data_IF_910743658018
#
_entry.id   IF_910743658018
#
_cell.length_a   1.000
_cell.length_b   1.000
_cell.length_c   1.000
_cell.angle_alpha   90.00
_cell.angle_beta   90.00
_cell.angle_gamma   90.00
#
_symmetry.space_group_name_H-M   'P 1'
#
loop_
_entity.id
_entity.type
_entity.pdbx_description
1 polymer ?
#
# COMPACT_ATOMS: atom_id res chain seq x y z
N UNK A 1 11.21 -37.44 9.74
CA UNK A 1 10.09 -36.65 9.70
C UNK A 1 9.48 -35.45 10.11
N UNK A 2 10.27 -34.88 11.72
CA UNK A 2 10.27 -33.54 11.94
C UNK A 2 11.12 -32.77 11.32
N UNK A 3 12.23 -33.20 10.91
CA UNK A 3 13.25 -32.17 10.50
C UNK A 3 12.62 -31.81 9.25
N UNK A 4 12.34 -32.58 8.28
CA UNK A 4 11.51 -32.07 7.29
C UNK A 4 10.51 -31.25 6.83
N UNK A 5 9.92 -31.28 7.97
CA UNK A 5 8.48 -30.55 8.47
C UNK A 5 9.37 -28.85 8.83
N UNK A 6 10.05 -29.17 9.64
CA UNK A 6 11.04 -27.75 10.30
C UNK A 6 11.82 -27.29 9.21
N UNK A 7 12.72 -27.70 8.38
CA UNK A 7 12.46 -27.12 6.59
C UNK A 7 11.90 -26.44 6.25
N UNK A 8 10.84 -27.11 5.66
CA UNK A 8 9.91 -26.55 4.43
C UNK A 8 9.32 -25.36 5.62
N UNK A 9 9.17 -25.62 6.95
CA UNK A 9 7.98 -24.62 7.37
C UNK A 9 9.20 -22.76 7.39
N UNK A 10 10.50 -23.34 7.64
CA UNK A 10 11.32 -21.64 7.73
C UNK A 10 11.38 -21.84 5.78
N UNK A 11 11.64 -22.38 5.31
CA UNK A 11 11.62 -22.06 3.98
C UNK A 11 10.20 -21.23 3.40
N UNK A 12 9.01 -21.85 3.92
CA UNK A 12 7.90 -21.13 3.65
C UNK A 12 7.54 -19.59 4.23
N UNK A 13 8.18 -19.78 6.12
CA UNK A 13 8.22 -18.29 6.49
C UNK A 13 9.22 -17.15 5.91
N UNK A 14 10.04 -17.69 5.31
CA UNK A 14 11.49 -16.45 4.60
C UNK A 14 10.43 -15.96 3.28
N UNK A 15 10.20 -17.54 2.56
CA UNK A 15 9.27 -16.95 1.71
C UNK A 15 8.32 -16.05 1.47
N UNK A 16 7.56 -16.42 2.54
CA UNK A 16 6.61 -14.79 2.66
C UNK A 16 6.53 -13.80 3.40
N UNK A 17 7.62 -13.75 4.10
CA UNK A 17 8.80 -12.33 4.58
C UNK A 17 9.25 -11.82 3.45
N UNK A 18 9.97 -12.59 2.39
CA UNK A 18 9.94 -12.22 1.28
C UNK A 18 9.00 -11.16 0.41
N UNK A 19 7.81 -12.44 0.45
CA UNK A 19 6.92 -11.52 -0.89
C UNK A 19 6.55 -10.54 -0.08
N UNK A 20 6.61 -10.22 1.48
CA UNK A 20 6.22 -9.55 1.78
C UNK A 20 6.55 -7.93 1.72
N UNK A 21 7.81 -7.73 1.83
CA UNK A 21 9.49 -7.27 1.88
C UNK A 21 8.94 -6.53 0.31
N UNK A 22 9.16 -7.44 -1.28
CA UNK A 22 8.97 -6.64 -1.99
C UNK A 22 7.71 -6.07 -2.81
N UNK A 23 6.49 -6.67 -2.04
CA UNK A 23 5.06 -5.98 -2.33
C UNK A 23 5.72 -4.55 -1.62
N UNK A 24 6.09 -4.62 -0.38
CA UNK A 24 5.89 -2.50 -0.14
C UNK A 24 6.97 -2.12 -0.88
N UNK A 25 7.88 -2.74 -1.29
CA UNK A 25 9.40 -2.18 -2.39
C UNK A 25 8.49 -1.68 -3.18
N UNK A 26 7.68 -2.63 -3.95
CA UNK A 26 7.16 -2.41 -5.33
C UNK A 26 5.77 -1.17 -5.13
N UNK A 27 5.24 -1.37 -3.95
CA UNK A 27 4.06 -0.11 -3.58
C UNK A 27 4.76 1.13 -3.91
N UNK A 28 5.87 1.32 -2.64
CA UNK A 28 6.34 2.46 -2.86
C UNK A 28 7.71 2.69 -3.99
N UNK A 29 7.72 2.29 -4.68
CA UNK A 29 8.77 2.69 -5.94
C UNK A 29 7.79 3.01 -6.64
N UNK A 30 6.33 2.18 -7.39
CA UNK A 30 5.41 3.09 -8.40
C UNK A 30 4.43 4.04 -7.43
N UNK A 31 4.33 4.25 -6.51
CA UNK A 31 3.75 5.85 -6.28
C UNK A 31 4.77 6.64 -5.73
N UNK A 32 5.79 6.74 -5.95
CA UNK A 32 7.18 7.80 -6.20
C UNK A 32 7.14 7.86 -7.31
N UNK A 33 7.05 7.07 -8.49
CA UNK A 33 6.77 7.48 -9.49
C UNK A 33 5.61 8.06 -10.23
N UNK A 34 4.74 7.43 -9.58
CA UNK A 34 3.02 8.16 -10.01
C UNK A 34 3.15 9.82 -9.10
N UNK A 35 3.36 9.83 -7.62
CA UNK A 35 3.89 11.59 -7.47
C UNK A 35 4.95 12.42 -8.22
N UNK A 36 5.73 11.67 -8.78
CA UNK A 36 6.63 12.41 -9.44
C UNK A 36 6.16 13.14 -10.78
N UNK A 37 5.33 12.32 -11.28
CA UNK A 37 4.13 12.75 -12.31
C UNK A 37 3.20 13.71 -11.99
N UNK A 38 2.79 13.82 -10.40
CA UNK A 38 1.80 15.06 -10.19
C UNK A 38 2.56 16.11 -9.68
N UNK A 39 3.46 16.24 -9.30
CA UNK A 39 4.59 17.04 -8.23
C UNK A 39 3.97 17.18 -6.84
N UNK A 40 3.62 15.67 -6.40
CA UNK A 40 3.20 15.90 -5.04
C UNK A 40 4.82 15.32 -3.74
N UNK A 41 4.49 15.75 -2.89
CA UNK A 41 5.74 14.95 -1.79
C UNK A 41 4.92 13.92 -1.68
N UNK A 42 5.39 12.64 -1.61
CA UNK A 42 4.84 11.30 -0.56
C UNK A 42 5.72 11.33 0.45
N UNK A 43 4.20 11.62 1.22
CA UNK A 43 5.43 10.98 2.76
C UNK A 43 5.34 10.11 3.40
N UNK A 44 4.84 9.32 3.65
CA UNK A 44 4.38 7.96 3.78
C UNK A 44 3.97 6.66 3.30
N UNK A 45 4.20 5.74 2.99
CA UNK A 45 3.04 4.85 2.73
C UNK A 45 3.04 3.39 3.87
N UNK A 46 2.02 2.99 3.89
CA UNK A 46 1.55 1.93 5.37
C UNK A 46 0.59 0.95 4.62
N UNK A 47 0.83 -0.21 4.70
CA UNK A 47 0.33 -1.37 4.26
C UNK A 47 -0.88 -1.18 5.28
N UNK A 48 -2.05 -1.48 4.66
CA UNK A 48 -3.44 -1.27 6.09
C UNK A 48 -3.79 -2.42 5.71
N UNK A 49 -4.46 -3.19 5.12
CA UNK A 49 -5.02 -4.60 5.15
C UNK A 49 -4.65 -5.46 3.56
N UNK A 50 -5.16 -6.89 3.85
CA UNK A 50 -5.53 -7.74 3.04
C UNK A 50 -7.04 -7.75 3.11
N UNK A 51 -7.54 -7.46 1.55
CA UNK A 51 -9.32 -7.68 1.48
C UNK A 51 -9.45 -8.77 0.66
N UNK A 52 -9.97 -9.87 1.02
CA UNK A 52 -10.81 -10.88 -0.05
C UNK A 52 -11.85 -10.06 -0.82
N UNK A 53 -11.78 -9.88 -2.05
CA UNK A 53 -12.79 -9.70 -3.45
C UNK A 53 -12.66 -10.12 -4.25
N UNK A 54 -13.86 -10.63 -4.71
CA UNK A 54 -14.26 -11.53 -6.13
C UNK A 54 -13.50 -12.23 -6.04
N UNK A 55 -13.24 -13.12 -5.28
CA UNK A 55 -12.31 -14.45 -5.30
C UNK A 55 -10.40 -14.19 -5.28
N UNK A 56 -10.20 -12.92 -5.18
CA UNK A 56 -8.48 -12.43 -5.27
C UNK A 56 -8.20 -12.08 -3.91
N UNK A 57 -6.99 -11.69 -3.58
CA UNK A 57 -6.58 -11.36 -2.33
C UNK A 57 -6.01 -10.07 -2.77
N UNK A 58 -6.92 -9.34 -2.43
CA UNK A 58 -6.17 -7.44 -2.56
C UNK A 58 -5.40 -7.57 -1.11
N UNK A 59 -4.25 -6.56 -1.38
CA UNK A 59 -3.47 -6.17 -0.74
C UNK A 59 -4.00 -4.48 -0.44
N UNK A 60 -4.48 -4.00 0.40
CA UNK A 60 -4.77 -2.40 0.65
C UNK A 60 -3.17 -1.52 1.19
N UNK A 61 -2.91 -0.77 0.31
CA UNK A 61 -2.18 0.12 1.15
C UNK A 61 -2.82 1.54 1.08
N UNK A 62 -2.58 2.38 2.17
CA UNK A 62 -2.58 3.52 2.17
C UNK A 62 -1.15 4.46 2.14
N UNK A 63 -1.25 5.70 1.25
CA UNK A 63 -0.30 6.25 1.35
C UNK A 63 -0.67 7.63 1.64
N UNK A 64 0.25 8.44 2.39
CA UNK A 64 -0.08 10.17 2.52
C UNK A 64 0.67 10.79 2.00
N UNK A 65 0.48 11.69 1.16
CA UNK A 65 0.92 12.89 0.06
C UNK A 65 0.53 14.10 0.61
N UNK A 66 1.36 14.98 0.33
CA UNK A 66 1.04 16.31 0.44
C UNK A 66 1.18 17.24 -0.57
N UNK A 67 0.42 18.23 -1.33
CA UNK A 67 0.45 19.29 -1.81
C UNK A 67 1.47 20.80 -1.42
N UNK A 68 1.16 20.79 -0.48
CA UNK A 68 2.09 22.22 0.54
C UNK A 68 2.38 22.17 1.88
N UNK A 69 2.47 20.85 1.76
CA UNK A 69 3.35 20.44 3.30
C UNK A 69 2.43 21.07 4.54
N UNK A 70 1.21 21.11 4.70
CA UNK A 70 0.31 21.60 5.65
C UNK A 70 -1.30 20.60 5.79
N UNK A 71 -1.35 20.35 4.19
CA UNK A 71 -2.76 19.26 3.64
C UNK A 71 -1.78 17.89 3.71
N UNK A 72 -2.74 16.99 4.90
CA UNK A 72 -2.46 15.83 4.65
C UNK A 72 -3.65 15.43 3.97
N UNK A 73 -3.38 14.41 2.93
CA UNK A 73 -4.34 13.89 2.03
C UNK A 73 -3.78 13.01 1.84
N UNK A 74 -4.69 11.65 2.11
CA UNK A 74 -4.63 10.06 2.55
C UNK A 74 -5.35 9.18 1.05
N UNK A 75 -4.36 8.94 0.18
CA UNK A 75 -4.60 7.81 -0.84
C UNK A 75 -4.70 6.32 -0.26
N UNK A 76 -5.84 5.84 -1.44
CA UNK A 76 -5.67 4.52 -1.01
C UNK A 76 -5.39 3.72 -2.07
N UNK A 77 -4.49 2.81 -2.53
CA UNK A 77 -3.76 1.79 -3.25
C UNK A 77 -4.22 0.59 -3.30
N UNK A 78 -4.69 0.14 -4.52
CA UNK A 78 -5.53 -1.66 -4.39
C UNK A 78 -4.58 -2.13 -4.72
N UNK A 79 -3.26 -3.35 -4.65
CA UNK A 79 -2.81 -4.09 -4.61
C UNK A 79 -3.24 -5.30 -5.09
N UNK A 80 -2.41 -5.93 -5.89
CA UNK A 80 -2.82 -8.02 -6.30
C UNK A 80 -1.37 -8.33 -6.50
N UNK A 81 -0.92 -8.78 -5.42
CA UNK A 81 0.42 -9.72 -5.44
C UNK A 81 1.91 -8.33 -5.68
N UNK A 82 1.81 -8.10 -7.35
CA UNK A 82 2.44 -7.01 -7.62
C UNK A 82 1.81 -6.33 -8.97
N UNK A 83 1.30 -5.98 -8.80
CA UNK A 83 0.33 -5.20 -9.86
C UNK A 83 -0.87 -4.27 -9.43
N UNK A 84 -0.55 -3.18 -9.68
CA UNK A 84 -1.57 -2.44 -9.38
C UNK A 84 -2.85 -2.05 -10.33
N UNK A 85 -3.90 -2.48 -9.26
CA UNK A 85 -5.44 -2.65 -9.87
C UNK A 85 -6.13 -1.37 -9.91
N UNK A 86 -5.89 -0.67 -9.17
CA UNK A 86 -6.93 0.29 -8.84
C UNK A 86 -5.68 1.49 -7.86
N UNK A 87 -6.15 2.80 -7.91
CA UNK A 87 -5.74 3.88 -7.28
C UNK A 87 -6.50 4.89 -6.82
N UNK A 88 -7.31 4.33 -5.79
CA UNK A 88 -8.13 5.63 -5.54
C UNK A 88 -7.79 6.67 -4.44
N UNK A 89 -7.54 8.02 -5.09
CA UNK A 89 -7.50 9.34 -4.13
C UNK A 89 -9.03 9.82 -3.61
N UNK A 90 -8.79 10.10 -2.36
CA UNK A 90 -9.63 10.25 -1.70
C UNK A 90 -10.20 11.58 -2.37
N UNK A 91 -11.58 11.59 -2.55
CA UNK A 91 -12.09 12.87 -3.14
C UNK A 91 -11.77 13.70 -1.83
N UNK A 92 -11.34 15.27 -2.39
CA UNK A 92 -11.01 15.92 -1.69
C UNK A 92 -12.38 16.21 -0.88
N UNK A 93 -11.66 16.15 0.80
CA UNK A 93 -12.95 16.23 1.90
C UNK A 93 -13.20 17.45 2.02
N UNK A 94 -14.32 18.88 1.53
CA UNK A 94 -14.25 20.00 2.03
C UNK A 94 -14.35 20.10 3.15
N UNK A 95 -13.13 21.26 3.54
CA UNK A 95 -13.69 21.21 5.03
C UNK A 95 -14.46 21.12 6.17
N UNK A 96 -15.07 20.87 6.81
CA UNK A 96 -16.26 20.70 7.26
C UNK A 96 -16.35 22.32 8.22
N UNK A 97 -16.78 23.21 7.23
CA UNK A 97 -16.62 24.79 7.73
C UNK A 97 -17.66 24.60 9.07
N UNK A 98 -16.83 25.18 9.80
CA UNK A 98 -17.14 25.57 11.10
C UNK A 98 -18.04 26.55 11.20
N UNK A 99 -19.54 25.97 11.10
CA UNK A 99 -20.96 26.10 11.78
C UNK A 99 -20.59 27.18 12.71
N UNK A 100 -20.08 28.50 12.71
CA UNK A 100 -20.71 29.65 13.24
C UNK A 100 -20.87 29.43 15.07
#
# INVERSE_FOLDING_TARGET
MTELIGLVALILLGAGYWQLRRQSEFAQAWLARYCRGQSFQLLSVYRYRFVWQKGRILTQFRFEFSHDGLQHNEGKLWLHRLTVLNVELPILREPDSPML
#
